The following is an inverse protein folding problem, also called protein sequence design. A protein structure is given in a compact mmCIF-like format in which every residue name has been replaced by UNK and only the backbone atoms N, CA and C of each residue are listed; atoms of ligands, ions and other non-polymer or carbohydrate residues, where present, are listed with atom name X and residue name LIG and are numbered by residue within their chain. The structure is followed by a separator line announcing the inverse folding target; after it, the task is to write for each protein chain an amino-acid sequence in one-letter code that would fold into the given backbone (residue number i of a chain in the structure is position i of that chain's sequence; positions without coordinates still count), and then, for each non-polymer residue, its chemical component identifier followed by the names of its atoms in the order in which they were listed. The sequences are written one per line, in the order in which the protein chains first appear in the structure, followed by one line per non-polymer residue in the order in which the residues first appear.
data_IF_483584893746
#
_entry.id   IF_483584893746
#
_cell.length_a   1.000
_cell.length_b   1.000
_cell.length_c   1.000
_cell.angle_alpha   90.00
_cell.angle_beta   90.00
_cell.angle_gamma   90.00
#
_symmetry.space_group_name_H-M   'P 1'
#
loop_
_entity.id
_entity.type
_entity.pdbx_description
1 polymer ?
#
# COMPACT_ATOMS: atom_id res chain seq x y z
N UNK A 1 -9.41 10.68 -19.63
CA UNK A 1 -9.40 10.22 -17.90
C UNK A 1 -8.00 9.83 -18.02
N UNK A 2 -7.05 9.84 -17.17
CA UNK A 2 -5.91 8.87 -16.94
C UNK A 2 -6.27 8.06 -16.03
N UNK A 3 -5.80 6.79 -16.12
CA UNK A 3 -5.93 5.62 -15.09
C UNK A 3 -6.21 5.78 -13.64
N UNK A 4 -4.97 7.01 -13.35
CA UNK A 4 -5.11 7.66 -12.11
C UNK A 4 -6.38 8.00 -11.13
N UNK A 5 -6.88 8.91 -12.58
CA UNK A 5 -8.42 9.44 -12.48
C UNK A 5 -9.18 8.86 -12.30
N UNK A 6 -9.54 8.16 -12.82
CA UNK A 6 -10.30 6.70 -12.72
C UNK A 6 -10.60 6.24 -11.84
N UNK A 7 -9.42 5.58 -11.22
CA UNK A 7 -9.29 5.35 -9.69
C UNK A 7 -10.03 6.40 -8.22
N UNK A 8 -8.98 6.97 -8.59
CA UNK A 8 -9.81 8.57 -8.06
C UNK A 8 -11.23 8.85 -8.03
N UNK A 9 -11.76 8.66 -9.05
CA UNK A 9 -13.13 8.95 -9.03
C UNK A 9 -13.90 7.62 -8.82
N UNK A 10 -13.73 6.80 -8.99
CA UNK A 10 -14.09 5.58 -8.35
C UNK A 10 -14.23 5.40 -6.97
N UNK A 11 -13.27 5.86 -6.48
CA UNK A 11 -13.23 5.44 -4.99
C UNK A 11 -14.28 6.92 -4.31
N UNK A 12 -13.79 7.91 -5.24
CA UNK A 12 -15.19 9.18 -4.81
C UNK A 12 -16.65 8.70 -5.10
N UNK A 13 -16.59 7.92 -5.73
CA UNK A 13 -18.04 7.95 -6.15
C UNK A 13 -18.36 6.45 -5.11
N UNK A 14 -17.45 5.68 -4.71
CA UNK A 14 -17.95 5.00 -3.78
C UNK A 14 -18.11 5.35 -2.28
N UNK A 15 -17.67 6.34 -2.09
CA UNK A 15 -18.25 6.99 -1.06
C UNK A 15 -19.39 7.86 -1.30
N UNK A 16 -19.87 8.70 -2.11
CA UNK A 16 -21.14 9.21 -2.85
C UNK A 16 -21.73 8.33 -2.42
N UNK A 17 -21.95 7.24 -3.21
CA UNK A 17 -22.86 6.13 -3.20
C UNK A 17 -23.36 5.85 -1.32
N UNK A 18 -22.32 5.30 -1.01
CA UNK A 18 -22.03 5.28 0.48
C UNK A 18 -23.04 6.56 1.25
N UNK A 19 -22.70 8.20 1.11
CA UNK A 19 -23.07 8.59 1.91
C UNK A 19 -24.57 9.18 1.26
N UNK A 20 -25.33 8.75 -0.17
CA UNK A 20 -26.64 8.80 -0.69
C UNK A 20 -27.47 7.65 0.40
N UNK A 21 -26.92 6.28 0.24
CA UNK A 21 -27.64 5.39 1.10
C UNK A 21 -27.76 5.20 2.32
N UNK A 22 -26.92 6.52 3.30
CA UNK A 22 -27.00 6.50 4.71
C UNK A 22 -28.94 7.55 4.95
N UNK A 23 -28.90 8.01 3.83
CA UNK A 23 -29.64 9.38 4.08
C UNK A 23 -31.15 8.52 3.99
N UNK A 24 -31.25 8.05 3.48
CA UNK A 24 -32.59 6.94 3.08
C UNK A 24 -33.01 5.76 4.47
N UNK A 25 -31.97 5.61 5.47
CA UNK A 25 -31.77 4.74 6.25
C UNK A 25 -32.32 4.82 7.68
N UNK A 26 -32.90 4.11 8.21
CA UNK A 26 -33.41 4.41 9.78
C UNK A 26 -32.69 4.57 10.62
N UNK A 27 -32.20 5.34 11.28
CA UNK A 27 -31.71 6.22 12.34
C UNK A 27 -32.33 5.58 13.39
N UNK A 28 -31.40 4.84 14.82
CA UNK A 28 -31.29 4.32 15.98
C UNK A 28 -30.55 5.25 16.79
N UNK A 29 -30.68 5.39 17.65
CA UNK A 29 -30.24 6.18 18.79
C UNK A 29 -29.61 5.05 19.84
N UNK A 30 -28.60 4.80 20.18
CA UNK A 30 -27.80 3.49 21.33
C UNK A 30 -28.36 4.13 22.40
N UNK A 31 -28.28 3.70 23.92
CA UNK A 31 -28.09 3.95 25.52
C UNK A 31 -27.35 5.13 25.21
N UNK A 32 -26.30 5.08 24.62
CA UNK A 32 -25.26 6.40 24.97
C UNK A 32 -25.56 7.56 24.31
N UNK A 33 -26.55 7.85 23.33
CA UNK A 33 -26.86 8.94 22.61
C UNK A 33 -26.00 8.80 21.45
N UNK A 34 -25.38 7.88 20.72
CA UNK A 34 -24.80 7.69 19.71
C UNK A 34 -26.14 7.63 18.49
N UNK A 35 -26.17 7.98 17.44
CA UNK A 35 -26.81 7.70 16.30
C UNK A 35 -25.81 6.29 15.80
N UNK A 36 -26.73 5.56 14.91
CA UNK A 36 -26.70 4.27 14.05
C UNK A 36 -27.74 4.32 13.11
N UNK A 37 -27.09 3.73 12.13
CA UNK A 37 -28.36 3.41 10.52
C UNK A 37 -28.58 2.21 10.63
N UNK A 38 -29.92 1.58 10.44
CA UNK A 38 -29.81 -0.03 10.28
C UNK A 38 -30.04 0.04 8.96
N UNK A 39 -30.71 -1.26 8.68
CA UNK A 39 -30.61 -1.78 7.41
C UNK A 39 -29.76 -2.33 6.26
N UNK A 40 -28.66 -3.07 8.04
CA UNK A 40 -27.60 -3.70 6.97
C UNK A 40 -26.45 -2.98 6.74
N UNK A 41 -25.34 -3.64 6.65
CA UNK A 41 -23.94 -3.14 6.22
C UNK A 41 -23.08 -2.36 8.30
N UNK A 42 -22.51 -2.31 7.95
CA UNK A 42 -20.95 -1.37 8.83
C UNK A 42 -20.74 -0.02 8.03
N UNK A 43 -21.73 0.90 9.07
CA UNK A 43 -21.43 2.44 8.84
C UNK A 43 -20.07 2.83 9.67
N UNK A 44 -18.96 3.46 8.85
CA UNK A 44 -17.65 3.56 9.32
C UNK A 44 -18.30 4.85 10.29
N UNK A 45 -18.06 5.34 11.22
CA UNK A 45 -17.86 6.42 11.94
C UNK A 45 -16.54 7.70 11.33
N UNK A 46 -14.96 7.05 10.97
CA UNK A 46 -14.52 8.05 10.42
C UNK A 46 -14.09 7.46 8.73
N UNK A 47 -13.87 8.08 8.26
CA UNK A 47 -13.81 7.90 6.49
C UNK A 47 -12.63 8.22 6.31
N UNK A 48 -11.62 7.71 5.75
CA UNK A 48 -10.11 7.40 5.22
C UNK A 48 -10.36 7.31 3.71
N UNK A 49 -9.67 8.36 3.17
CA UNK A 49 -8.95 8.22 1.92
C UNK A 49 -7.71 7.33 1.45
N UNK A 50 -7.84 6.74 0.57
CA UNK A 50 -6.63 5.58 0.37
C UNK A 50 -5.45 6.59 -0.12
N UNK A 51 -4.55 5.85 0.34
CA UNK A 51 -3.29 6.07 -0.47
C UNK A 51 -2.98 6.03 -1.95
N UNK A 52 -2.54 7.28 -2.76
CA UNK A 52 -2.47 7.22 -3.87
C UNK A 52 -0.91 7.48 -3.90
N UNK A 53 -0.65 6.46 -5.36
CA UNK A 53 0.97 6.38 -5.54
C UNK A 53 0.86 6.64 -7.19
N UNK A 54 1.93 7.07 -6.98
CA UNK A 54 2.42 7.56 -8.77
C UNK A 54 2.54 5.97 -9.74
N UNK A 55 2.24 5.63 -10.90
CA UNK A 55 1.99 4.80 -11.61
C UNK A 55 3.19 5.03 -12.72
N UNK A 56 3.45 5.78 -12.79
CA UNK A 56 4.42 6.14 -14.30
C UNK A 56 5.27 4.91 -14.35
N UNK A 57 6.29 5.22 -13.38
CA UNK A 57 7.39 4.09 -13.32
C UNK A 57 6.95 2.56 -13.51
N UNK A 58 5.54 1.78 -12.68
CA UNK A 58 5.68 0.74 -12.07
C UNK A 58 4.85 0.63 -13.67
N UNK A 59 4.45 1.14 -14.49
CA UNK A 59 3.40 0.69 -15.56
C UNK A 59 4.81 0.34 -16.27
N UNK A 60 5.59 1.09 -16.96
CA UNK A 60 6.70 1.07 -17.67
C UNK A 60 7.23 -0.08 -17.59
N UNK A 61 7.19 -0.94 -16.31
CA UNK A 61 8.05 -2.04 -15.77
C UNK A 61 6.88 -3.38 -15.83
N UNK A 62 5.99 -3.25 -15.62
CA UNK A 62 4.54 -3.94 -15.31
C UNK A 62 4.10 -4.59 -16.62
N UNK A 63 3.79 -3.60 -17.77
CA UNK A 63 3.41 -4.30 -18.71
C UNK A 63 4.43 -5.23 -19.82
N UNK A 64 5.95 -5.32 -18.73
CA UNK A 64 6.55 -6.58 -19.43
C UNK A 64 5.67 -7.88 -18.94
N UNK A 65 6.04 -9.21 -19.83
CA UNK A 65 5.71 -10.06 -19.94
C UNK A 65 4.87 -10.65 -18.66
N UNK A 66 3.59 -10.90 -18.49
CA UNK A 66 3.37 -11.42 -17.03
C UNK A 66 3.80 -12.66 -16.47
N UNK A 67 4.46 -13.48 -17.27
CA UNK A 67 5.24 -14.67 -16.24
C UNK A 67 6.46 -14.32 -16.13
N UNK A 68 6.88 -12.62 -16.29
CA UNK A 68 8.40 -12.30 -15.86
C UNK A 68 7.93 -10.80 -14.98
N UNK A 69 8.03 -11.07 -13.91
CA UNK A 69 7.68 -10.34 -12.71
C UNK A 69 8.98 -9.68 -12.16
N UNK A 70 9.59 -8.28 -12.94
CA UNK A 70 10.72 -7.59 -12.51
C UNK A 70 11.12 -6.88 -10.96
N UNK A 71 10.31 -7.04 -10.69
CA UNK A 71 9.95 -6.69 -8.62
C UNK A 71 10.41 -7.84 -8.14
N UNK A 72 9.56 -9.01 -8.30
CA UNK A 72 9.84 -10.40 -7.99
C UNK A 72 11.35 -10.93 -7.88
N UNK A 73 12.15 -10.34 -9.10
CA UNK A 73 13.18 -10.98 -9.34
C UNK A 73 14.09 -10.28 -9.25
N UNK A 74 13.80 -9.20 -9.31
CA UNK A 74 15.09 -8.76 -8.42
C UNK A 74 15.24 -8.38 -6.57
N UNK A 75 14.60 -8.57 -6.18
CA UNK A 75 13.51 -8.85 -5.20
C UNK A 75 14.79 -10.29 -4.31
N UNK A 76 14.34 -11.45 -5.45
CA UNK A 76 14.54 -12.52 -5.28
C UNK A 76 16.44 -12.60 -4.88
N UNK A 77 16.93 -12.04 -5.72
CA UNK A 77 18.44 -11.46 -6.60
C UNK A 77 18.95 -11.05 -4.75
N UNK A 78 18.14 -9.73 -4.45
CA UNK A 78 18.91 -9.03 -3.21
C UNK A 78 18.52 -10.26 -2.45
N UNK A 79 17.83 -10.79 -2.32
CA UNK A 79 17.46 -11.20 -0.80
C UNK A 79 18.89 -12.03 -0.48
N UNK A 80 19.09 -12.76 -1.94
CA UNK A 80 20.45 -13.88 -1.60
C UNK A 80 21.50 -13.13 -1.25
N UNK A 81 22.04 -11.84 -1.81
CA UNK A 81 23.06 -10.77 -1.70
C UNK A 81 23.38 -10.06 -0.77
N UNK A 82 21.71 -9.93 -0.03
CA UNK A 82 21.99 -9.02 0.98
C UNK A 82 21.39 -9.84 2.44
N UNK A 83 21.58 -10.89 2.57
CA UNK A 83 20.52 -11.99 3.46
C UNK A 83 20.83 -11.66 4.93
N UNK A 84 22.03 -11.15 5.11
CA UNK A 84 22.49 -10.58 6.68
C UNK A 84 22.54 -9.08 6.33
N UNK A 85 22.32 -8.15 5.80
CA UNK A 85 22.15 -6.78 5.72
C UNK A 85 21.13 -6.16 6.79
N UNK A 86 19.96 -6.92 7.33
CA UNK A 86 18.95 -6.64 8.20
C UNK A 86 19.18 -7.49 9.14
N UNK A 87 18.87 -6.88 10.33
CA UNK A 87 18.97 -7.56 12.00
C UNK A 87 17.21 -8.59 11.63
N UNK A 88 16.66 -7.95 11.25
CA UNK A 88 15.31 -8.38 11.29
C UNK A 88 14.21 -7.85 10.32
N UNK A 89 12.67 -8.33 10.27
CA UNK A 89 12.53 -7.89 9.45
C UNK A 89 11.47 -6.48 9.71
N UNK A 90 11.56 -5.58 11.11
CA UNK A 90 11.19 -4.34 11.47
C UNK A 90 11.97 -3.33 10.58
N UNK A 91 13.17 -3.61 11.16
CA UNK A 91 14.47 -2.72 10.68
C UNK A 91 14.54 -2.35 8.90
N UNK A 92 14.59 -3.90 8.42
CA UNK A 92 14.18 -3.69 6.72
C UNK A 92 12.60 -2.99 6.24
N UNK A 93 11.68 -3.04 6.91
CA UNK A 93 10.77 -2.52 6.06
C UNK A 93 10.80 -1.23 6.31
N UNK A 94 11.12 -0.83 7.87
CA UNK A 94 11.31 1.01 7.75
C UNK A 94 12.21 1.49 6.94
N UNK A 95 13.43 0.91 7.18
CA UNK A 95 14.83 0.95 6.87
C UNK A 95 15.27 0.88 5.38
N UNK A 96 14.76 0.60 4.55
CA UNK A 96 14.37 0.02 3.11
C UNK A 96 13.68 0.81 2.28
N UNK A 97 14.67 1.91 1.44
CA UNK A 97 14.34 2.79 0.47
C UNK A 97 14.73 2.59 -1.17
N UNK A 98 13.82 2.82 -2.05
CA UNK A 98 14.60 2.68 -3.27
C UNK A 98 14.80 3.98 -3.79
N UNK A 99 15.94 3.96 -3.63
CA UNK A 99 16.68 5.72 -3.63
C UNK A 99 18.42 5.38 -3.62
N UNK A 100 18.92 6.42 -4.13
CA UNK A 100 20.43 6.43 -4.28
C UNK A 100 20.89 5.33 -4.92
N UNK A 101 21.83 4.43 -4.03
CA UNK A 101 22.54 3.37 -4.24
C UNK A 101 21.68 2.36 -4.52
N UNK A 102 20.22 2.03 -3.97
CA UNK A 102 19.88 1.33 -4.52
C UNK A 102 18.52 0.82 -5.70
N UNK A 103 18.20 2.50 -5.83
CA UNK A 103 17.77 2.57 -7.14
C UNK A 103 19.11 2.32 -8.26
N UNK A 104 20.23 2.97 -8.34
CA UNK A 104 21.04 2.63 -9.04
C UNK A 104 21.28 0.88 -9.51
N UNK A 105 21.37 0.27 -8.20
CA UNK A 105 21.05 -1.15 -8.52
C UNK A 105 19.97 -2.16 -8.85
N UNK A 106 18.93 -1.71 -8.78
CA UNK A 106 17.87 -1.80 -9.44
C UNK A 106 18.02 -1.36 -11.40
N UNK A 107 18.05 -0.20 -11.43
CA UNK A 107 18.57 0.37 -12.83
C UNK A 107 19.77 -0.55 -13.38
N UNK A 108 20.45 -0.79 -12.92
CA UNK A 108 21.32 -2.15 -12.80
C UNK A 108 21.15 -3.44 -13.89
N UNK A 109 20.19 -3.96 -12.51
CA UNK A 109 19.21 -5.01 -12.70
C UNK A 109 18.92 -5.48 -14.29
N UNK A 110 17.55 -4.32 -14.55
CA UNK A 110 16.67 -3.91 -15.72
C UNK A 110 17.62 -3.85 -16.78
N UNK A 111 18.55 -3.51 -16.91
CA UNK A 111 19.76 -3.59 -17.82
C UNK A 111 20.03 -4.70 -18.25
N UNK A 112 20.84 -5.06 -17.22
CA UNK A 112 21.64 -6.36 -17.17
C UNK A 112 20.48 -7.58 -18.43
N UNK A 113 19.43 -7.47 -17.44
CA UNK A 113 18.45 -8.40 -17.73
C UNK A 113 17.61 -8.17 -19.33
N UNK A 114 17.40 -7.11 -19.94
CA UNK A 114 17.33 -6.55 -20.92
C UNK A 114 15.61 -6.02 -20.86
N UNK A 115 15.34 -5.55 -19.93
CA UNK A 115 13.73 -5.05 -19.09
C UNK A 115 13.91 -3.61 -20.27
N UNK A 116 12.88 -3.46 -20.38
CA UNK A 116 12.22 -2.12 -21.52
C UNK A 116 11.55 -1.39 -20.60
N UNK A 117 12.44 -0.45 -20.26
CA UNK A 117 11.97 0.65 -19.72
C UNK A 117 12.55 2.07 -19.49
N UNK A 118 11.79 3.39 -18.71
CA UNK A 118 12.36 4.45 -19.18
C UNK A 118 12.55 5.24 -17.60
N UNK A 119 14.38 5.11 -18.03
CA UNK A 119 14.96 5.33 -17.40
C UNK A 119 14.83 6.52 -16.54
N UNK A 120 14.51 7.99 -17.29
CA UNK A 120 14.61 8.89 -16.92
C UNK A 120 13.25 9.01 -16.25
N UNK A 121 11.93 8.58 -16.59
CA UNK A 121 10.44 8.18 -15.75
C UNK A 121 11.13 7.90 -14.17
N UNK A 122 11.84 6.70 -14.25
CA UNK A 122 12.44 6.07 -13.36
C UNK A 122 13.01 6.57 -11.68
N UNK A 123 13.50 8.19 -12.61
CA UNK A 123 14.99 8.90 -11.78
C UNK A 123 14.20 9.89 -11.25
N UNK A 124 12.98 10.28 -12.38
CA UNK A 124 12.63 11.83 -12.10
C UNK A 124 11.26 11.70 -11.05
N UNK A 125 10.27 10.48 -11.33
CA UNK A 125 9.44 10.22 -11.02
C UNK A 125 9.15 9.57 -9.72
N UNK A 126 8.13 9.60 -8.48
CA UNK A 126 8.61 9.04 -7.49
C UNK A 126 8.40 7.50 -7.66
N UNK A 127 8.83 6.83 -7.08
CA UNK A 127 9.18 5.68 -7.01
C UNK A 127 8.42 4.39 -5.61
N UNK A 128 7.58 4.83 -5.36
CA UNK A 128 6.81 4.54 -4.27
C UNK A 128 6.06 3.29 -3.95
N UNK A 129 5.78 2.79 -5.55
CA UNK A 129 5.13 1.76 -5.48
C UNK A 129 6.20 0.70 -5.82
N UNK A 130 7.06 0.78 -6.73
CA UNK A 130 8.30 0.04 -6.94
C UNK A 130 8.80 -0.41 -5.97
N UNK A 131 8.63 0.65 -4.86
CA UNK A 131 9.64 0.31 -3.49
C UNK A 131 8.61 -0.71 -2.59
N UNK A 132 7.30 -0.15 -2.95
CA UNK A 132 6.44 -1.29 -2.45
C UNK A 132 6.58 -2.42 -2.71
N UNK A 133 6.69 -3.10 -3.76
CA UNK A 133 6.62 -4.28 -4.63
C UNK A 133 7.78 -4.93 -3.89
N UNK A 134 8.67 -4.46 -4.63
CA UNK A 134 10.29 -4.55 -3.94
C UNK A 134 10.70 -4.96 -2.67
N UNK A 135 10.18 -4.16 -1.95
CA UNK A 135 10.20 -4.06 -0.45
C UNK A 135 9.46 -5.23 0.47
N UNK A 136 8.12 -5.40 -0.27
CA UNK A 136 7.34 -6.64 0.01
C UNK A 136 7.83 -7.57 -0.53
N UNK A 137 8.52 -8.01 -1.60
CA UNK A 137 9.29 -9.45 -2.00
C UNK A 137 9.90 -9.80 -1.05
N UNK A 138 11.45 -8.74 -1.03
CA UNK A 138 12.32 -9.10 -0.29
C UNK A 138 11.91 -9.56 0.93
N UNK A 139 11.17 -8.66 1.99
CA UNK A 139 10.39 -9.22 3.28
C UNK A 139 10.46 -10.58 3.34
N UNK A 140 9.40 -10.94 2.27
CA UNK A 140 8.55 -12.16 1.71
C UNK A 140 10.06 -13.15 1.98
N UNK A 141 11.18 -13.31 1.02
CA UNK A 141 11.90 -14.06 0.84
C UNK A 141 13.10 -14.26 2.13
N UNK A 142 12.83 -12.91 2.53
CA UNK A 142 14.15 -12.87 3.68
C UNK A 142 12.96 -13.53 4.81
N UNK A 143 12.04 -13.23 5.78
CA UNK A 143 10.92 -13.51 6.93
C UNK A 143 9.94 -14.31 6.60
N UNK A 144 9.49 -15.08 5.26
CA UNK A 144 8.31 -15.39 5.10
C UNK A 144 7.21 -14.37 4.65
N UNK A 145 5.61 -14.86 5.61
CA UNK A 145 5.13 -14.41 5.42
C UNK A 145 4.74 -13.04 6.85
N UNK A 146 5.56 -13.23 7.64
CA UNK A 146 5.84 -12.19 9.13
C UNK A 146 6.53 -11.02 8.35
N UNK A 147 7.77 -11.66 7.21
CA UNK A 147 8.01 -10.24 6.29
C UNK A 147 6.91 -9.50 5.71
N UNK A 148 6.11 -10.34 4.79
CA UNK A 148 5.10 -9.93 4.08
C UNK A 148 4.20 -9.23 4.72
N UNK A 149 3.73 -9.57 6.00
CA UNK A 149 2.51 -8.87 6.13
C UNK A 149 2.90 -7.90 6.91
N UNK A 150 4.52 -7.60 7.50
CA UNK A 150 4.95 -6.30 8.17
C UNK A 150 5.15 -5.28 7.27
N UNK A 151 5.46 -5.65 5.88
CA UNK A 151 6.05 -4.57 4.79
C UNK A 151 4.62 -4.42 4.39
N UNK A 152 3.26 -4.87 4.30
CA UNK A 152 1.71 -4.59 3.82
C UNK A 152 1.65 -3.48 4.99
N UNK A 153 1.60 -3.67 6.33
CA UNK A 153 0.91 -3.03 7.59
C UNK A 153 1.97 -1.44 7.45
N UNK A 154 3.20 -1.84 7.15
CA UNK A 154 3.75 -0.15 6.64
C UNK A 154 3.10 1.16 5.88
N UNK A 155 2.89 0.29 4.78
CA UNK A 155 1.92 0.96 3.82
C UNK A 155 0.89 1.17 4.00
N UNK A 156 0.21 0.89 4.74
CA UNK A 156 -1.44 1.05 4.88
C UNK A 156 -1.44 1.99 5.86
N UNK A 157 -2.13 3.03 5.10
CA UNK A 157 -2.53 4.36 5.76
C UNK A 157 -4.00 4.52 6.47
N UNK A 158 -4.56 3.72 6.51
CA UNK A 158 -6.04 2.92 6.76
C UNK A 158 -5.69 2.34 8.38
N UNK A 159 -4.88 1.32 8.59
CA UNK A 159 -4.31 0.84 9.89
C UNK A 159 -3.41 2.20 10.38
N UNK A 160 -2.79 2.88 9.98
CA UNK A 160 -2.13 4.07 10.72
C UNK A 160 -3.03 4.61 11.40
N UNK A 161 -3.99 5.16 10.48
CA UNK A 161 -5.03 5.71 10.94
C UNK A 161 -6.19 5.59 11.54
N UNK A 162 -6.42 4.10 12.09
CA UNK A 162 -7.82 3.47 12.73
C UNK A 162 -6.65 3.00 14.13
N UNK A 163 -5.01 3.14 13.84
CA UNK A 163 -4.22 3.18 15.43
C UNK A 163 -4.86 4.34 16.18
N UNK A 164 -4.52 5.14 15.63
CA UNK A 164 -5.07 6.67 16.59
C UNK A 164 -5.98 6.64 17.01
N UNK A 165 -7.42 6.08 16.98
CA UNK A 165 -8.86 5.81 17.38
C UNK A 165 -8.91 5.01 18.46
N UNK A 166 -7.86 3.98 19.12
CA UNK A 166 -7.88 2.80 19.88
C UNK A 166 -8.34 3.15 21.05
N UNK A 167 -7.91 4.56 21.90
CA UNK A 167 -8.33 4.77 22.97
C UNK A 167 -9.87 5.86 23.09
N UNK A 168 -10.08 5.95 21.69
CA UNK A 168 -12.29 6.34 21.89
C UNK A 168 -12.44 5.61 21.87
N UNK A 169 -12.22 4.31 20.65
CA UNK A 169 -12.84 3.05 21.57
C UNK A 169 -12.81 1.99 22.27
N UNK A 170 -11.94 2.22 23.42
CA UNK A 170 -11.64 1.54 24.83
C UNK A 170 -12.87 2.46 25.68
N UNK A 171 -13.13 3.81 25.22
CA UNK A 171 -14.47 4.74 26.05
C UNK A 171 -15.45 4.24 25.75
N UNK A 172 -15.51 3.61 24.80
CA UNK A 172 -16.82 2.81 24.28
C UNK A 172 -16.82 1.56 24.97
N UNK A 173 -16.13 0.25 25.13
CA UNK A 173 -16.59 -0.29 25.97
C UNK A 173 -16.40 -0.45 27.63
N UNK A 174 -15.53 0.12 28.16
CA UNK A 174 -15.37 0.72 29.74
C UNK A 174 -16.81 1.92 30.73
N UNK A 175 -17.31 1.94 29.86
CA UNK A 175 -18.87 2.35 30.55
C UNK A 175 -19.54 1.71 29.93
#
# INVERSE_FOLDING_TARGET
KTRQQYRIDAQSDSLNIMRQQLEDRPTYTTPKGRTVYGGGGITPDIEISMREYNLLSWMDLSNNNPNDDPFFRYAQEYAVKNANKWDNADDFVKGYKLEGAELDNFIKFLKDNNINFNEQILRDEPTDLNEFWIRRYIAEFLWGNIGYSKSEAVDDNVLSEALKYFPEAEKLVKN
#
